data_IF_358467319821
#
_entry.id   IF_358467319821
#
_cell.length_a   1.000
_cell.length_b   1.000
_cell.length_c   1.000
_cell.angle_alpha   90.00
_cell.angle_beta   90.00
_cell.angle_gamma   90.00
#
_symmetry.space_group_name_H-M   'P 1'
#
loop_
_entity.id
_entity.type
_entity.pdbx_description
1 polymer ?
#
# COMPACT_ATOMS: atom_id res chain seq x y z
N UNK A 1 -14.84 -2.53 16.79
CA UNK A 1 -13.65 -2.24 16.66
C UNK A 1 -13.11 -1.38 16.15
N UNK A 2 -12.99 0.32 17.52
CA UNK A 2 -12.70 1.34 16.61
C UNK A 2 -11.05 1.35 16.23
N UNK A 3 -10.46 1.69 14.96
CA UNK A 3 -9.18 1.35 14.84
C UNK A 3 -8.59 3.07 14.49
N UNK A 4 -7.72 3.38 15.57
CA UNK A 4 -7.53 4.64 15.51
C UNK A 4 -5.41 4.77 14.97
N UNK A 5 -5.23 5.70 14.28
CA UNK A 5 -3.58 5.76 13.98
C UNK A 5 -3.11 5.88 15.60
N UNK A 6 -2.16 5.03 15.92
CA UNK A 6 -0.94 5.29 16.73
C UNK A 6 0.19 6.17 16.41
N UNK A 7 0.70 5.54 15.33
CA UNK A 7 1.95 6.42 14.73
C UNK A 7 2.25 6.42 13.56
N UNK A 8 2.43 7.40 12.37
CA UNK A 8 2.88 7.20 11.32
C UNK A 8 4.66 6.92 11.05
N UNK A 9 4.77 6.30 10.57
CA UNK A 9 6.32 5.50 9.87
C UNK A 9 6.60 5.69 8.55
N UNK A 10 6.37 5.57 7.56
CA UNK A 10 6.48 6.27 6.42
C UNK A 10 8.03 5.37 5.58
N UNK A 11 8.24 4.07 6.07
CA UNK A 11 9.42 3.48 5.73
C UNK A 11 9.35 2.70 4.93
N UNK A 12 10.51 2.29 4.09
CA UNK A 12 10.13 1.38 3.11
C UNK A 12 10.58 -0.20 3.69
N UNK A 13 9.44 -1.23 3.00
CA UNK A 13 9.84 -2.60 3.50
C UNK A 13 9.42 -3.58 2.17
N UNK A 14 10.40 -5.11 2.74
CA UNK A 14 10.14 -5.99 1.57
C UNK A 14 9.27 -6.72 2.09
N UNK A 15 8.74 -7.00 1.13
CA UNK A 15 7.63 -8.04 1.27
C UNK A 15 7.88 -9.57 0.53
N UNK A 16 7.15 -10.64 1.25
CA UNK A 16 7.26 -12.15 0.72
C UNK A 16 5.52 -12.42 0.40
N UNK A 17 5.67 -13.18 -0.54
CA UNK A 17 4.44 -14.02 -1.19
C UNK A 17 4.05 -15.59 -0.66
N UNK A 18 3.30 -16.37 0.02
CA UNK A 18 3.25 -17.42 -0.04
C UNK A 18 2.82 -18.16 -1.24
N UNK A 19 2.51 -17.76 -1.70
CA UNK A 19 1.86 -18.14 -3.07
C UNK A 19 2.39 -16.89 -4.29
N UNK A 20 2.91 -17.54 -5.04
CA UNK A 20 3.59 -16.27 -6.35
C UNK A 20 2.10 -15.62 -7.16
N UNK A 21 2.01 -14.23 -6.83
CA UNK A 21 1.15 -13.23 -7.49
C UNK A 21 0.90 -14.16 -8.94
N UNK A 22 -0.21 -14.49 -9.15
CA UNK A 22 -0.85 -14.92 -10.53
C UNK A 22 -0.82 -13.44 -11.62
N UNK A 23 -0.65 -12.68 -11.09
CA UNK A 23 -0.51 -11.11 -12.11
C UNK A 23 0.19 -10.17 -11.61
N UNK A 24 0.99 -9.93 -12.37
CA UNK A 24 2.83 -9.18 -11.96
C UNK A 24 2.21 -7.75 -11.68
N UNK A 25 1.04 -7.23 -11.85
CA UNK A 25 0.49 -6.25 -11.72
C UNK A 25 -0.21 -5.96 -10.46
N UNK A 26 -0.83 -6.79 -9.98
CA UNK A 26 -2.17 -6.71 -9.02
C UNK A 26 -1.38 -7.86 -7.96
N UNK A 27 0.04 -7.72 -7.47
CA UNK A 27 0.41 -8.94 -6.26
C UNK A 27 -0.97 -9.05 -5.25
N UNK A 28 -1.87 -8.41 -4.73
CA UNK A 28 -2.39 -8.53 -3.88
C UNK A 28 -1.94 -7.74 -2.35
N UNK A 29 -3.05 -8.30 -0.91
CA UNK A 29 -2.03 -8.18 0.09
C UNK A 29 -0.83 -9.08 0.46
N UNK A 30 0.29 -8.89 0.61
CA UNK A 30 1.35 -9.54 1.07
C UNK A 30 0.87 -10.62 2.32
N UNK A 31 1.99 -11.91 2.31
CA UNK A 31 1.41 -12.94 3.33
C UNK A 31 2.58 -12.56 4.51
N UNK A 32 3.59 -11.87 4.19
CA UNK A 32 4.65 -11.08 5.25
C UNK A 32 5.48 -10.07 5.08
N UNK A 33 5.99 -9.54 5.51
CA UNK A 33 6.85 -8.41 5.04
C UNK A 33 7.99 -8.06 6.50
N UNK A 34 9.29 -7.58 5.78
CA UNK A 34 10.56 -7.33 6.67
C UNK A 34 10.60 -5.84 6.84
N UNK A 35 10.49 -5.48 8.09
CA UNK A 35 10.86 -3.92 8.66
C UNK A 35 12.05 -4.47 10.05
N UNK A 36 12.73 -3.27 9.64
CA UNK A 36 13.72 -3.33 10.90
C UNK A 36 14.56 -4.64 11.15
N UNK A 37 14.35 -5.00 10.21
CA UNK A 37 15.17 -6.86 10.41
C UNK A 37 14.22 -7.98 10.73
N UNK A 38 13.18 -7.37 11.13
CA UNK A 38 12.00 -8.45 11.80
C UNK A 38 11.25 -9.03 10.94
N UNK A 39 11.05 -10.06 10.90
CA UNK A 39 9.79 -10.48 9.71
C UNK A 39 8.04 -10.13 10.27
N UNK A 40 7.24 -9.70 10.21
CA UNK A 40 6.08 -9.72 10.59
C UNK A 40 5.59 -10.59 8.99
N UNK A 41 4.15 -11.49 9.96
CA UNK A 41 3.78 -12.76 9.33
C UNK A 41 2.36 -11.91 9.25
N UNK A 42 1.41 -11.71 8.32
CA UNK A 42 0.03 -11.01 8.12
C UNK A 42 -1.04 -12.05 8.59
N UNK A 43 -1.81 -12.20 9.07
CA UNK A 43 -2.85 -12.94 9.49
C UNK A 43 -3.77 -12.31 8.67
N UNK A 44 -4.12 -11.48 8.79
CA UNK A 44 -5.48 -11.03 8.54
C UNK A 44 -5.40 -9.72 7.52
N UNK A 45 -6.08 -9.58 6.61
CA UNK A 45 -6.50 -8.17 6.08
C UNK A 45 -7.90 -7.41 6.64
N UNK A 46 -7.91 -6.66 7.05
CA UNK A 46 -8.45 -5.84 7.89
C UNK A 46 -9.07 -5.21 6.75
N UNK A 47 -8.64 -3.64 5.77
CA UNK A 47 -9.54 -3.59 4.44
C UNK A 47 -8.25 -3.13 3.30
N UNK A 48 -8.85 -3.08 2.34
CA UNK A 48 -7.43 -2.95 1.24
C UNK A 48 -8.59 -1.42 0.38
N UNK A 49 -8.29 -0.27 -0.06
CA UNK A 49 -8.04 0.60 -0.51
C UNK A 49 -7.06 1.57 -2.28
N UNK A 50 -8.05 1.97 -2.78
CA UNK A 50 -6.60 2.21 -3.89
C UNK A 50 -7.04 3.55 -3.75
N UNK A 51 -5.72 4.45 -3.99
CA UNK A 51 -5.24 6.08 -4.23
C UNK A 51 -5.36 6.25 -6.08
N UNK A 52 -5.99 6.52 -6.50
CA UNK A 52 -6.09 6.72 -8.06
C UNK A 52 -5.17 7.92 -8.16
N UNK A 53 -5.04 8.62 -7.20
CA UNK A 53 -4.28 10.38 -7.39
C UNK A 53 -2.87 9.72 -8.22
N UNK A 54 -2.27 10.87 -8.99
CA UNK A 54 -1.27 11.21 -9.75
C UNK A 54 -0.45 12.52 -9.00
N UNK A 55 0.38 11.90 -8.51
CA UNK A 55 1.36 13.26 -7.97
C UNK A 55 2.91 13.18 -8.82
N UNK A 56 3.93 14.62 -8.71
CA UNK A 56 4.87 14.64 -8.93
C UNK A 56 5.02 14.96 -10.70
N UNK A 57 5.88 14.76 -11.25
CA UNK A 57 6.81 15.58 -12.64
C UNK A 57 5.05 15.11 -13.70
N UNK A 58 4.14 14.37 -12.86
CA UNK A 58 3.22 13.61 -14.04
C UNK A 58 1.76 14.53 -13.49
N UNK A 59 1.77 15.78 -12.65
CA UNK A 59 0.60 16.46 -12.34
C UNK A 59 1.31 18.04 -13.11
N UNK A 60 1.84 17.85 -13.76
CA UNK A 60 2.87 18.95 -15.08
C UNK A 60 2.30 18.74 -16.13
N UNK A 61 2.17 17.57 -16.56
CA UNK A 61 1.57 17.45 -17.67
C UNK A 61 0.32 17.25 -18.10
N UNK A 62 -0.52 17.83 -17.39
CA UNK A 62 -2.18 17.64 -17.51
C UNK A 62 -2.76 18.80 -18.24
N UNK A 63 -2.77 17.93 -19.73
CA UNK A 63 -3.96 19.12 -20.56
C UNK A 63 -5.49 18.49 -20.18
N UNK A 64 -6.50 19.19 -20.02
CA UNK A 64 -7.40 19.69 -19.57
C UNK A 64 -8.40 18.19 -19.76
N UNK A 65 -8.45 17.72 -20.83
CA UNK A 65 -9.31 16.64 -21.81
C UNK A 65 -8.81 15.25 -21.14
N UNK A 66 -7.81 15.03 -20.91
CA UNK A 66 -7.32 13.91 -20.23
C UNK A 66 -7.69 13.67 -18.55
N UNK A 67 -7.75 14.65 -17.98
CA UNK A 67 -7.70 14.54 -16.65
C UNK A 67 -9.43 13.92 -16.28
N UNK A 68 -10.19 14.65 -17.09
CA UNK A 68 -11.92 13.94 -16.90
C UNK A 68 -12.20 12.21 -17.19
N UNK A 69 -11.06 11.95 -18.34
CA UNK A 69 -11.02 10.62 -18.58
C UNK A 69 -10.35 9.41 -17.11
N UNK A 70 -9.05 10.06 -17.11
CA UNK A 70 -8.29 9.58 -15.88
C UNK A 70 -9.01 9.82 -14.62
N UNK A 71 -9.46 10.24 -14.52
CA UNK A 71 -10.29 10.10 -12.85
C UNK A 71 -11.20 9.21 -13.04
N UNK A 72 -11.93 8.90 -13.89
CA UNK A 72 -12.82 8.20 -14.50
C UNK A 72 -12.60 7.32 -14.65
N UNK A 73 -11.21 6.25 -15.46
CA UNK A 73 -10.53 5.24 -15.61
C UNK A 73 -9.98 4.85 -15.39
N UNK A 74 -9.35 5.93 -13.79
CA UNK A 74 -7.88 5.29 -13.60
C UNK A 74 -6.99 5.53 -14.38
N UNK A 75 -5.33 5.93 -13.73
CA UNK A 75 -4.27 6.22 -14.54
C UNK A 75 -3.59 4.83 -14.90
N UNK A 76 -3.25 4.52 -15.98
CA UNK A 76 -2.44 3.19 -16.35
C UNK A 76 -0.86 3.31 -16.24
N UNK A 77 -0.73 3.25 -15.13
CA UNK A 77 0.82 2.88 -13.67
C UNK A 77 1.04 3.92 -13.31
N UNK A 78 0.16 4.66 -12.14
CA UNK A 78 0.48 5.15 -11.19
C UNK A 78 -1.06 5.16 -10.33
N UNK A 79 -0.73 5.17 -9.13
CA UNK A 79 -1.38 5.11 -7.99
C UNK A 79 -0.53 4.07 -7.27
N UNK A 80 -1.39 4.39 -5.44
CA UNK A 80 -1.13 3.63 -4.30
C UNK A 80 -2.32 2.68 -4.14
N UNK A 81 -1.93 1.22 -3.91
CA UNK A 81 -2.87 0.21 -3.02
C UNK A 81 -2.20 0.38 -1.60
N UNK A 82 -3.25 0.36 -1.23
CA UNK A 82 -2.82 0.20 0.51
C UNK A 82 -3.95 -0.81 0.99
N UNK A 83 -3.38 -1.32 2.09
CA UNK A 83 -3.56 -2.51 2.59
C UNK A 83 -3.58 -2.15 4.48
N UNK A 84 -4.86 -2.42 5.27
CA UNK A 84 -4.95 -2.82 6.65
C UNK A 84 -4.34 -3.98 6.95
N UNK A 85 -3.52 -4.70 7.33
CA UNK A 85 -3.17 -5.58 7.60
C UNK A 85 -3.62 -6.20 9.56
N UNK A 86 -3.49 -6.86 9.88
CA UNK A 86 -2.99 -7.49 11.41
C UNK A 86 -1.78 -8.60 11.33
N UNK A 87 -0.54 -8.35 12.18
CA UNK A 87 0.28 -9.45 12.24
C UNK A 87 -0.19 -10.10 13.27
N UNK A 88 0.80 -11.24 13.20
CA UNK A 88 0.81 -12.75 14.21
C UNK A 88 1.07 -11.95 15.60
N UNK A 89 1.66 -10.95 15.33
CA UNK A 89 1.82 -10.16 17.05
C UNK A 89 0.81 -9.49 17.57
N UNK A 90 -0.35 -9.11 16.65
CA UNK A 90 -1.32 -8.53 16.97
C UNK A 90 -1.59 -7.00 16.71
N UNK A 91 -0.50 -6.88 15.88
CA UNK A 91 -0.08 -5.74 15.54
C UNK A 91 -1.08 -5.12 14.41
N UNK A 92 -1.74 -3.85 14.31
CA UNK A 92 -2.28 -3.74 12.57
C UNK A 92 -1.41 -2.81 11.76
N UNK A 93 -1.10 -2.58 10.80
CA UNK A 93 -0.82 -1.58 9.74
C UNK A 93 -0.80 -1.19 8.58
N UNK A 94 -1.37 0.03 8.44
CA UNK A 94 -1.59 0.71 6.80
C UNK A 94 -0.38 0.40 6.21
N UNK A 95 -0.56 -0.67 5.27
CA UNK A 95 0.41 -0.63 4.59
C UNK A 95 0.13 -0.12 2.83
N UNK A 96 1.49 -0.09 2.21
CA UNK A 96 1.20 0.90 0.16
C UNK A 96 1.79 0.30 0.10
N UNK A 97 1.59 -0.08 -1.66
CA UNK A 97 2.50 -0.28 -2.63
C UNK A 97 2.14 1.13 -3.56
N UNK A 98 3.03 1.80 -3.60
CA UNK A 98 3.63 2.74 -4.86
C UNK A 98 3.85 2.22 -6.16
N UNK A 99 3.06 2.17 -6.99
CA UNK A 99 3.11 1.50 -8.15
C UNK A 99 4.27 2.71 -9.09
N UNK A 100 4.61 4.24 -9.07
CA UNK A 100 4.87 5.20 -9.80
C UNK A 100 6.48 4.72 -9.78
N UNK A 101 6.74 4.66 -11.42
CA UNK A 101 8.00 4.24 -11.70
C UNK A 101 8.80 5.22 -11.61
N UNK A 102 10.31 4.91 -10.80
CA UNK A 102 11.15 6.25 -10.06
C UNK A 102 12.39 6.30 -11.08
N UNK A 103 12.18 5.45 -12.16
CA UNK A 103 13.36 5.56 -13.42
C UNK A 103 13.28 4.62 -14.54
N UNK A 104 14.30 4.86 -15.66
CA UNK A 104 13.85 3.76 -16.69
C UNK A 104 14.40 2.41 -16.63
N UNK A 105 15.24 2.21 -15.44
CA UNK A 105 15.27 0.50 -14.80
C UNK A 105 15.15 0.18 -13.80
N UNK A 106 13.65 1.10 -12.92
CA UNK A 106 12.82 0.64 -12.34
C UNK A 106 11.09 0.75 -12.10
N UNK A 107 11.51 -0.72 -12.88
CA UNK A 107 10.18 -1.26 -13.00
C UNK A 107 8.89 -1.21 -12.49
N UNK A 108 9.74 -2.10 -10.97
CA UNK A 108 9.10 -2.35 -9.93
C UNK A 108 8.25 -1.33 -8.91
N UNK A 109 6.95 -1.21 -8.70
CA UNK A 109 7.14 -0.17 -7.57
C UNK A 109 7.33 -0.83 -6.28
N UNK A 110 7.13 0.31 -5.11
CA UNK A 110 7.91 -0.46 -3.79
C UNK A 110 7.12 -0.05 -3.03
N UNK A 111 7.07 -1.33 -1.64
CA UNK A 111 6.13 -1.15 -0.62
C UNK A 111 6.93 -0.44 0.39
N UNK A 112 5.78 0.17 1.54
CA UNK A 112 6.11 0.90 2.26
C UNK A 112 4.81 0.52 3.59
N UNK A 113 5.66 1.08 4.79
CA UNK A 113 4.35 1.40 5.95
C UNK A 113 4.15 2.74 5.95
N UNK A 114 2.88 2.87 6.27
CA UNK A 114 2.20 4.31 6.05
C UNK A 114 1.77 4.21 7.37
N UNK A 115 1.57 3.78 8.52
CA UNK A 115 1.60 3.64 10.14
C UNK A 115 0.97 2.48 10.44
N UNK A 116 1.56 2.25 11.87
CA UNK A 116 0.84 1.84 12.77
C UNK A 116 -0.29 1.85 13.29
N UNK A 117 -1.55 0.99 13.49
CA UNK A 117 -2.50 1.64 14.34
C UNK A 117 -2.97 0.61 15.06
N UNK A 118 -3.89 1.41 16.23
CA UNK A 118 -4.26 0.93 17.56
C UNK A 118 -5.96 0.33 17.46
N UNK A 119 -5.91 -0.45 17.86
CA UNK A 119 -7.69 -1.07 17.82
C UNK A 119 -7.80 -0.66 19.48
N UNK A 120 -8.96 -0.03 19.51
CA UNK A 120 -9.42 0.21 20.73
C UNK A 120 -10.16 -1.19 21.07
N UNK A 121 -10.28 -2.02 22.18
CA UNK A 121 -11.20 -2.73 22.79
C UNK A 121 -12.22 -2.20 23.32
N UNK A 122 -14.12 -2.56 23.01
CA UNK A 122 -14.63 -1.89 23.89
C UNK A 122 -14.66 -2.24 24.72
N UNK A 123 -14.14 -2.28 25.80
CA UNK A 123 -14.80 -3.06 27.03
C UNK A 123 -15.71 -2.81 27.47
N UNK A 124 -16.93 -4.04 27.68
CA UNK A 124 -17.81 -3.98 28.04
C UNK A 124 -18.14 -4.55 29.47
#
# INVERSE_FOLDING_TARGET
>A
MDIKPLRFIGEPIQVQFDQQPTLEKKPGCPDRFVWRGEIRRIVELLSEWHDHGRRGRMAHNMRPAHAAAAARRGSWGVGRDYFRVRTDSGQIFDLYYDRAPKGVDDRKGAWFIYREMFAERETR
#
